data_IF_893422189075
#
_entry.id   IF_893422189075
#
_cell.length_a   1.000
_cell.length_b   1.000
_cell.length_c   1.000
_cell.angle_alpha   90.00
_cell.angle_beta   90.00
_cell.angle_gamma   90.00
#
_symmetry.space_group_name_H-M   'P 1'
#
loop_
_entity.id
_entity.type
_entity.pdbx_description
1 polymer ?
#
# COMPACT_ATOMS: atom_id res chain seq x y z
N UNK A 1 -34.53 21.39 16.24
CA UNK A 1 -34.27 19.93 16.51
C UNK A 1 -33.80 18.70 15.41
N UNK A 2 -33.87 19.75 14.28
CA UNK A 2 -33.53 19.10 12.84
C UNK A 2 -32.24 18.78 12.34
N UNK A 3 -31.41 19.45 13.44
CA UNK A 3 -30.32 20.04 13.47
C UNK A 3 -29.01 19.03 13.75
N UNK A 4 -29.55 18.62 15.08
CA UNK A 4 -28.96 17.07 15.44
C UNK A 4 -28.28 16.13 14.97
N UNK A 5 -29.75 15.85 13.84
CA UNK A 5 -29.86 14.76 12.58
C UNK A 5 -29.08 14.52 12.02
N UNK A 6 -28.88 15.61 11.60
CA UNK A 6 -27.74 16.38 10.17
C UNK A 6 -26.86 16.40 10.79
N UNK A 7 -26.48 16.74 11.89
CA UNK A 7 -24.80 16.04 11.96
C UNK A 7 -24.61 14.54 12.63
N UNK A 8 -25.38 14.15 12.69
CA UNK A 8 -25.16 12.66 13.33
C UNK A 8 -24.83 11.79 11.96
N UNK A 9 -25.95 12.28 10.91
CA UNK A 9 -25.49 11.65 9.38
C UNK A 9 -24.14 11.80 8.87
N UNK A 10 -23.60 12.81 8.93
CA UNK A 10 -22.16 13.17 8.57
C UNK A 10 -21.17 12.65 8.87
N UNK A 11 -20.94 12.11 10.32
CA UNK A 11 -20.27 10.97 11.45
C UNK A 11 -19.83 10.39 10.84
N UNK A 12 -21.08 9.44 10.13
CA UNK A 12 -21.27 7.81 9.82
C UNK A 12 -20.53 7.92 8.20
N UNK A 13 -19.91 8.77 7.64
CA UNK A 13 -19.12 8.72 6.30
C UNK A 13 -17.97 7.50 7.06
N UNK A 14 -18.01 6.60 6.89
CA UNK A 14 -16.93 5.50 7.23
C UNK A 14 -15.85 5.50 6.30
N UNK A 15 -15.07 5.53 6.94
CA UNK A 15 -13.52 5.37 6.28
C UNK A 15 -13.38 4.54 5.68
N UNK A 16 -13.30 3.84 4.21
CA UNK A 16 -13.17 2.91 3.59
C UNK A 16 -11.81 2.14 3.73
N UNK A 17 -11.40 1.21 4.44
CA UNK A 17 -10.18 0.27 4.80
C UNK A 17 -10.08 -0.71 5.00
N UNK A 18 -9.32 -2.20 4.15
CA UNK A 18 -9.42 -3.12 3.94
C UNK A 18 -9.51 -3.95 5.22
N UNK A 19 -10.57 -4.82 6.11
CA UNK A 19 -10.32 -5.61 7.21
C UNK A 19 -9.76 -6.31 7.07
N UNK A 20 -8.15 -6.79 7.90
CA UNK A 20 -7.88 -8.08 7.38
C UNK A 20 -8.55 -9.18 8.07
N UNK A 21 -9.26 -10.51 7.81
CA UNK A 21 -9.75 -11.53 8.76
C UNK A 21 -8.95 -12.21 9.39
N UNK A 22 -8.38 -12.70 10.86
CA UNK A 22 -8.50 -13.62 11.69
C UNK A 22 -7.66 -14.51 10.89
N UNK A 23 -6.02 -15.01 11.21
CA UNK A 23 -5.96 -16.46 11.20
C UNK A 23 -6.20 -16.62 9.62
N UNK A 24 -5.93 -15.65 8.83
CA UNK A 24 -5.01 -15.93 7.19
C UNK A 24 -3.77 -16.83 7.24
N UNK A 25 -3.84 -17.63 6.30
CA UNK A 25 -3.38 -18.30 5.72
C UNK A 25 -1.93 -17.90 5.64
N UNK A 26 -0.54 -18.01 5.20
CA UNK A 26 0.65 -17.41 4.55
C UNK A 26 0.30 -17.32 3.17
N UNK A 27 0.56 -16.41 2.76
CA UNK A 27 0.72 -16.06 1.09
C UNK A 27 0.17 -14.80 0.29
N UNK A 28 -0.34 -14.50 -0.68
CA UNK A 28 -0.61 -13.19 -1.46
C UNK A 28 -2.12 -12.60 -1.54
N UNK A 29 -2.49 -12.20 -1.48
CA UNK A 29 -4.05 -12.02 -1.36
C UNK A 29 -4.30 -10.56 -1.86
N UNK A 30 -5.49 -10.60 -2.46
CA UNK A 30 -6.34 -9.00 -3.36
C UNK A 30 -7.52 -8.58 -1.86
N UNK A 31 -7.53 -7.60 -2.06
CA UNK A 31 -8.37 -7.27 -1.22
C UNK A 31 -9.41 -5.92 -2.23
N UNK A 32 -10.43 -5.96 -2.50
CA UNK A 32 -11.21 -5.20 -3.12
C UNK A 32 -12.59 -4.89 -2.87
N UNK A 33 -13.42 -3.95 -3.50
CA UNK A 33 -14.62 -3.71 -3.06
C UNK A 33 -15.25 -4.32 -4.53
N UNK A 34 -16.66 -4.91 -4.10
CA UNK A 34 -17.47 -5.80 -5.64
C UNK A 34 -18.39 -4.47 -5.90
N UNK A 35 -19.70 -4.79 -6.70
CA UNK A 35 -20.45 -4.12 -7.38
C UNK A 35 -21.53 -3.71 -6.80
N UNK A 36 -21.02 -3.86 -5.05
CA UNK A 36 -22.44 -3.76 -3.93
C UNK A 36 -21.71 -2.84 -2.95
N UNK A 37 -20.24 -3.05 -2.98
CA UNK A 37 -19.64 -2.39 -2.07
C UNK A 37 -19.43 -3.18 -1.04
N UNK A 38 -19.46 -4.66 -1.03
CA UNK A 38 -18.98 -5.50 -0.14
C UNK A 38 -17.59 -6.05 -0.26
N UNK A 39 -16.84 -5.94 0.66
CA UNK A 39 -15.14 -6.04 0.87
C UNK A 39 -15.19 -7.45 0.61
N UNK A 40 -14.30 -7.95 -0.43
CA UNK A 40 -13.81 -9.06 -1.02
C UNK A 40 -12.42 -8.88 -0.51
N UNK A 41 -11.76 -10.27 0.00
CA UNK A 41 -10.33 -10.74 -0.16
C UNK A 41 -10.17 -12.31 -0.87
N UNK A 42 -9.50 -11.81 -1.51
CA UNK A 42 -9.30 -13.13 -2.18
C UNK A 42 -7.81 -13.16 -2.10
N UNK A 43 -7.96 -15.17 -2.04
CA UNK A 43 -6.24 -15.42 -1.97
C UNK A 43 -5.53 -15.86 -3.07
N UNK A 44 -4.69 -15.04 -3.83
CA UNK A 44 -3.95 -15.61 -4.91
C UNK A 44 -2.77 -16.50 -5.20
N UNK A 45 -2.23 -17.22 -3.76
CA UNK A 45 -1.57 -18.71 -3.68
C UNK A 45 -0.45 -17.60 -2.59
N UNK A 46 0.47 -18.59 -2.37
CA UNK A 46 1.87 -18.39 -2.45
C UNK A 46 2.90 -18.10 -3.32
N UNK A 47 3.37 -16.88 -3.45
CA UNK A 47 4.23 -16.71 -4.46
C UNK A 47 5.44 -17.75 -5.01
N UNK A 48 5.14 -18.92 -6.02
CA UNK A 48 5.60 -19.73 -6.14
C UNK A 48 6.43 -19.26 -7.26
N UNK A 49 7.67 -19.15 -7.27
CA UNK A 49 8.63 -18.91 -8.43
C UNK A 49 8.47 -19.67 -9.97
N UNK A 50 7.66 -20.59 -9.39
CA UNK A 50 7.41 -21.91 -10.63
C UNK A 50 6.02 -21.58 -11.37
N UNK A 51 5.59 -20.51 -11.23
CA UNK A 51 4.40 -19.91 -11.78
C UNK A 51 5.18 -19.02 -12.59
N UNK A 52 5.81 -18.43 -13.37
CA UNK A 52 6.66 -17.47 -14.44
C UNK A 52 6.19 -18.34 -15.81
N UNK A 53 6.33 -19.67 -15.73
CA UNK A 53 5.82 -19.91 -17.46
C UNK A 53 5.42 -19.95 -18.26
N UNK A 54 3.95 -19.46 -17.39
CA UNK A 54 2.74 -19.01 -18.43
C UNK A 54 2.02 -17.56 -18.39
N UNK A 55 2.64 -16.87 -17.95
CA UNK A 55 2.35 -15.65 -17.82
C UNK A 55 3.63 -14.82 -18.60
N UNK A 56 4.91 -15.45 -19.23
CA UNK A 56 5.47 -15.14 -19.97
C UNK A 56 4.95 -14.57 -21.30
N UNK A 57 4.19 -15.74 -22.02
CA UNK A 57 3.38 -15.53 -23.38
C UNK A 57 2.80 -14.48 -23.33
N UNK A 58 2.30 -13.54 -22.68
CA UNK A 58 1.46 -12.95 -22.43
C UNK A 58 2.07 -11.32 -22.89
N UNK A 59 3.41 -11.58 -22.02
CA UNK A 59 3.97 -10.12 -21.72
C UNK A 59 5.11 -9.45 -22.11
N UNK A 60 5.56 -10.35 -23.19
CA UNK A 60 6.89 -10.56 -23.88
C UNK A 60 6.92 -9.39 -25.24
N UNK A 61 5.96 -8.86 -25.30
CA UNK A 61 5.50 -7.27 -26.23
C UNK A 61 5.75 -6.04 -25.22
N UNK A 62 5.11 -6.29 -23.71
CA UNK A 62 5.35 -5.27 -23.28
C UNK A 62 6.55 -4.71 -23.01
N UNK A 63 7.33 -5.89 -22.70
CA UNK A 63 9.09 -5.83 -21.97
C UNK A 63 9.88 -4.89 -22.76
N UNK A 64 9.24 -4.55 -23.80
CA UNK A 64 10.35 -3.93 -24.80
C UNK A 64 10.59 -2.43 -25.37
N UNK A 65 9.54 -1.92 -24.28
CA UNK A 65 9.94 -0.48 -23.99
C UNK A 65 10.32 -0.17 -22.90
N UNK A 66 11.08 -0.76 -22.13
CA UNK A 66 11.28 -0.31 -20.63
C UNK A 66 12.65 0.40 -20.41
N UNK A 67 12.76 1.68 -20.52
CA UNK A 67 13.88 2.68 -21.17
C UNK A 67 14.87 2.75 -20.55
N UNK A 68 15.70 2.93 -21.55
CA UNK A 68 17.31 2.40 -20.42
C UNK A 68 17.80 3.18 -19.52
N UNK A 69 18.00 2.67 -18.30
CA UNK A 69 18.40 3.21 -17.40
C UNK A 69 19.85 3.83 -17.23
N UNK A 70 19.93 4.36 -18.20
CA UNK A 70 20.89 5.50 -17.79
C UNK A 70 20.84 6.30 -16.37
N UNK A 71 21.77 5.99 -15.53
CA UNK A 71 21.61 5.84 -13.97
C UNK A 71 21.49 7.40 -13.55
N UNK A 72 20.48 7.62 -12.66
CA UNK A 72 19.22 9.10 -12.41
C UNK A 72 20.89 9.45 -11.58
N UNK A 73 21.48 10.85 -11.85
CA UNK A 73 22.10 11.71 -11.24
C UNK A 73 20.65 11.74 -10.08
N UNK A 74 21.60 11.91 -8.68
CA UNK A 74 20.55 11.43 -7.80
C UNK A 74 20.07 13.12 -7.52
N UNK A 75 19.07 13.11 -7.83
CA UNK A 75 17.71 14.09 -7.69
C UNK A 75 17.15 13.65 -7.06
N UNK A 76 16.77 14.61 -6.28
CA UNK A 76 16.51 14.43 -4.39
C UNK A 76 15.10 13.30 -4.14
N UNK A 77 15.24 12.39 -4.08
CA UNK A 77 14.58 11.11 -4.21
C UNK A 77 13.80 11.42 -2.59
N UNK A 78 14.24 12.36 -1.87
CA UNK A 78 13.56 13.19 -0.92
C UNK A 78 12.79 13.69 -0.76
N UNK A 79 12.27 14.17 -2.00
CA UNK A 79 10.97 15.25 -2.32
C UNK A 79 10.09 14.61 -2.59
N UNK A 80 10.28 13.28 -3.00
CA UNK A 80 8.69 12.78 -3.78
C UNK A 80 7.80 11.47 -2.84
N UNK A 81 8.60 11.33 -1.86
CA UNK A 81 8.23 10.20 -0.64
C UNK A 81 7.45 11.07 0.38
N UNK A 82 6.49 10.90 1.30
CA UNK A 82 6.24 11.09 1.99
C UNK A 82 5.98 9.50 2.82
N UNK A 83 6.33 9.60 4.24
CA UNK A 83 5.78 8.07 4.92
C UNK A 83 4.99 8.61 6.51
N UNK A 84 4.18 7.52 6.82
CA UNK A 84 3.85 7.58 7.95
C UNK A 84 4.72 6.46 8.46
N UNK A 85 5.02 6.49 10.04
CA UNK A 85 5.57 5.56 10.88
C UNK A 85 4.61 4.84 12.02
N UNK A 86 4.56 3.70 11.97
CA UNK A 86 3.75 3.42 13.46
C UNK A 86 4.72 3.20 14.44
N UNK A 87 4.23 3.93 16.19
CA UNK A 87 5.07 3.84 17.38
C UNK A 87 4.64 2.93 17.67
N UNK A 88 5.83 2.29 17.88
CA UNK A 88 6.15 1.43 19.58
C UNK A 88 5.95 -0.09 19.03
N UNK A 89 5.72 -0.02 17.70
CA UNK A 89 5.34 -1.83 16.53
C UNK A 89 6.97 -2.17 16.04
N UNK A 90 7.67 -2.68 16.80
CA UNK A 90 8.47 -3.25 16.34
C UNK A 90 7.67 -4.66 15.77
N UNK A 91 8.64 -5.05 14.17
CA UNK A 91 8.02 -6.26 13.10
C UNK A 91 9.24 -7.35 13.87
N UNK A 92 8.94 -8.55 13.60
CA UNK A 92 9.64 -9.55 13.65
C UNK A 92 10.68 -9.40 12.31
N UNK A 93 12.16 -9.10 11.98
CA UNK A 93 12.78 -9.05 11.20
C UNK A 93 12.40 -10.20 10.18
N UNK A 94 12.32 -11.40 10.37
CA UNK A 94 12.41 -12.61 9.41
C UNK A 94 10.96 -13.09 8.73
N UNK A 95 10.17 -12.16 9.73
CA UNK A 95 9.12 -12.02 8.80
C UNK A 95 8.66 -11.08 7.70
N UNK A 96 9.04 -9.89 9.01
CA UNK A 96 9.10 -8.63 7.54
C UNK A 96 10.05 -9.12 6.18
N UNK A 97 11.52 -9.05 6.52
CA UNK A 97 11.85 -9.80 5.30
C UNK A 97 11.30 -10.39 4.18
N UNK A 98 10.86 -11.21 4.97
CA UNK A 98 9.85 -12.41 3.91
C UNK A 98 8.63 -11.94 3.45
N UNK A 99 8.00 -11.65 3.97
CA UNK A 99 6.73 -10.67 3.53
C UNK A 99 6.81 -9.63 2.54
N UNK A 100 8.10 -8.47 2.87
CA UNK A 100 8.54 -7.95 1.40
C UNK A 100 9.15 -8.43 0.40
N UNK A 101 9.62 -9.48 0.34
CA UNK A 101 10.11 -10.31 -0.19
C UNK A 101 9.06 -11.17 -1.44
N UNK A 102 8.33 -11.58 -1.02
CA UNK A 102 7.43 -12.47 -1.31
C UNK A 102 6.33 -11.43 -2.15
N UNK A 103 5.80 -10.25 -1.83
CA UNK A 103 5.43 -8.68 -2.51
C UNK A 103 5.95 -8.46 -3.74
N UNK A 104 7.59 -8.28 -3.44
CA UNK A 104 8.64 -8.10 -4.52
C UNK A 104 8.66 -8.90 -5.75
N UNK A 105 8.63 -11.07 -5.24
CA UNK A 105 8.65 -12.18 -6.22
C UNK A 105 6.86 -11.65 -6.83
N UNK A 106 6.01 -10.97 -6.15
CA UNK A 106 4.81 -11.11 -6.88
C UNK A 106 4.96 -9.70 -8.03
N UNK A 107 5.72 -8.72 -7.90
CA UNK A 107 5.67 -7.75 -8.99
C UNK A 107 6.79 -8.11 -10.00
N UNK A 108 7.91 -9.33 -9.77
CA UNK A 108 9.00 -9.76 -10.41
C UNK A 108 8.50 -9.61 -12.31
N UNK A 109 7.77 -10.56 -12.34
CA UNK A 109 7.22 -10.60 -13.56
C UNK A 109 5.78 -10.47 -14.42
N UNK A 110 6.17 -8.70 -14.62
CA UNK A 110 4.94 -7.70 -14.98
C UNK A 110 4.38 -6.54 -14.37
N UNK A 111 5.08 -6.81 -12.88
CA UNK A 111 4.62 -6.09 -12.03
C UNK A 111 2.55 -6.37 -11.72
N UNK A 112 2.67 -5.69 -10.31
CA UNK A 112 1.01 -6.11 -9.88
C UNK A 112 0.66 -5.60 -10.91
N UNK A 113 -0.91 -5.78 -11.06
CA UNK A 113 -2.11 -5.05 -12.11
C UNK A 113 -2.84 -4.79 -11.19
N UNK A 114 -3.23 -4.19 -11.11
CA UNK A 114 -5.04 -3.35 -10.40
C UNK A 114 -5.83 -3.58 -11.46
N UNK A 115 -6.37 -4.68 -11.62
CA UNK A 115 -7.51 -5.06 -12.59
C UNK A 115 -8.76 -4.61 -11.98
N UNK A 116 -9.03 -3.53 -10.68
CA UNK A 116 -10.23 -3.41 -9.88
C UNK A 116 -10.07 -1.95 -9.45
N UNK A 117 -11.23 -1.13 -9.85
CA UNK A 117 -10.46 0.33 -8.70
C UNK A 117 -10.36 -0.09 -7.15
N UNK A 118 -9.84 0.87 -6.69
CA UNK A 118 -10.20 0.51 -4.74
C UNK A 118 -9.14 -1.06 -4.71
N UNK A 119 -8.22 -0.87 -5.00
CA UNK A 119 -7.57 -2.65 -4.68
C UNK A 119 -6.82 -2.48 -3.67
N UNK A 120 -5.75 -3.65 -2.78
CA UNK A 120 -5.03 -3.49 -2.39
C UNK A 120 -4.72 -4.82 -2.83
N UNK A 121 -3.00 -4.79 -3.11
CA UNK A 121 -2.75 -6.64 -2.99
C UNK A 121 -1.34 -6.47 -1.68
N UNK A 122 -1.83 -7.37 -0.84
CA UNK A 122 -1.14 -8.02 0.21
C UNK A 122 -0.30 -8.89 0.04
N UNK A 123 0.77 -9.52 0.86
CA UNK A 123 1.45 -10.70 1.51
C UNK A 123 1.35 -10.81 2.89
N UNK A 124 0.57 -11.83 3.83
CA UNK A 124 0.04 -11.94 5.10
C UNK A 124 0.96 -13.42 4.98
N UNK A 125 2.00 -13.06 5.84
CA UNK A 125 3.19 -14.06 6.40
C UNK A 125 3.42 -13.71 7.86
N UNK A 126 2.73 -14.67 8.88
CA UNK A 126 2.68 -15.13 10.25
C UNK A 126 2.69 -13.43 10.89
N UNK A 127 3.18 -12.34 11.34
CA UNK A 127 3.25 -11.93 12.24
C UNK A 127 2.90 -10.16 11.84
N UNK A 128 3.57 -10.38 10.04
CA UNK A 128 3.49 -9.34 9.15
C UNK A 128 2.23 -9.18 8.09
N UNK A 129 2.42 -8.02 7.74
CA UNK A 129 1.15 -7.76 6.24
C UNK A 129 1.98 -6.77 5.72
N UNK A 130 3.13 -7.12 4.55
CA UNK A 130 3.27 -5.98 3.32
C UNK A 130 2.64 -5.81 2.34
N UNK A 131 2.08 -4.33 1.60
CA UNK A 131 1.09 -4.25 1.03
C UNK A 131 1.78 -3.09 -0.02
N UNK A 132 0.56 -3.66 -0.91
CA UNK A 132 0.45 -1.87 -1.98
C UNK A 132 -0.99 -1.88 -1.67
N UNK A 133 -1.32 -0.29 -1.52
CA UNK A 133 -2.58 0.23 -1.94
C UNK A 133 -2.41 0.62 -3.27
N UNK A 134 -3.69 1.06 -3.67
CA UNK A 134 -4.19 1.85 -5.29
C UNK A 134 -2.88 2.88 -5.44
N UNK A 135 -2.00 2.12 -6.90
CA UNK A 135 -0.82 2.78 -7.07
C UNK A 135 -1.43 2.91 -8.82
N UNK A 136 -0.63 3.53 -9.71
CA UNK A 136 -0.33 3.06 -11.02
C UNK A 136 -0.84 2.19 -11.51
N UNK A 137 -2.04 1.82 -12.68
CA UNK A 137 -2.16 0.42 -13.05
C UNK A 137 -1.34 -0.86 -13.05
N UNK A 138 0.22 -0.12 -12.62
CA UNK A 138 0.90 -1.50 -12.37
C UNK A 138 1.85 -0.71 -11.53
N UNK A 139 2.34 -1.77 -10.49
CA UNK A 139 3.48 -1.12 -9.88
C UNK A 139 4.31 -2.82 -9.53
N UNK A 140 5.91 -2.05 -9.65
CA UNK A 140 7.00 -2.81 -10.41
C UNK A 140 7.85 -3.05 -9.11
N UNK A 141 8.68 -4.12 -8.77
CA UNK A 141 9.40 -4.48 -8.06
C UNK A 141 10.25 -3.19 -7.35
N UNK A 142 10.70 -2.28 -8.65
CA UNK A 142 11.50 -1.21 -8.00
C UNK A 142 10.71 -0.37 -6.68
N UNK A 143 9.65 -0.28 -7.53
CA UNK A 143 8.53 0.99 -6.53
C UNK A 143 8.47 0.32 -5.26
N UNK A 144 8.49 -1.03 -4.92
CA UNK A 144 8.15 -1.55 -3.58
C UNK A 144 9.53 -1.31 -2.95
N UNK A 145 10.48 -1.76 -3.54
CA UNK A 145 11.87 -1.74 -3.19
C UNK A 145 12.18 -0.35 -2.56
N UNK A 146 11.94 0.97 -3.55
CA UNK A 146 12.29 2.48 -2.77
C UNK A 146 11.10 2.61 -2.09
N UNK A 147 9.96 2.12 -1.80
CA UNK A 147 9.29 2.58 -1.00
C UNK A 147 9.78 1.81 0.45
N UNK A 148 10.29 0.61 0.29
CA UNK A 148 10.56 -0.29 1.99
C UNK A 148 11.66 0.48 2.04
N UNK A 149 12.70 0.89 1.56
CA UNK A 149 13.71 1.80 1.71
C UNK A 149 13.79 3.03 2.06
N UNK A 150 12.80 3.79 1.49
CA UNK A 150 12.55 5.11 2.18
C UNK A 150 11.78 5.17 3.41
N UNK A 151 10.88 4.10 3.92
CA UNK A 151 10.53 3.25 5.44
C UNK A 151 11.18 3.10 6.27
N UNK A 152 12.46 2.37 5.85
CA UNK A 152 13.16 1.86 6.81
C UNK A 152 14.42 3.43 7.48
N UNK A 153 14.71 3.94 6.11
CA UNK A 153 15.70 5.26 6.56
C UNK A 153 14.99 6.27 7.43
N UNK A 154 13.23 6.44 7.49
CA UNK A 154 12.18 7.56 8.00
C UNK A 154 12.42 7.28 9.27
N UNK A 155 11.53 5.40 9.25
CA UNK A 155 10.82 5.41 10.22
C UNK A 155 12.10 3.89 11.36
N UNK A 156 13.31 3.89 10.71
CA UNK A 156 13.85 2.78 11.17
C UNK A 156 13.85 1.46 10.56
N UNK A 157 14.67 0.61 11.21
CA UNK A 157 14.35 -1.03 10.56
C UNK A 157 13.22 -1.60 11.45
N UNK A 158 12.64 -2.16 10.41
CA UNK A 158 11.25 -3.48 11.15
C UNK A 158 10.55 -2.34 12.20
N UNK A 159 10.45 -0.81 11.98
CA UNK A 159 9.17 -0.29 12.44
C UNK A 159 7.97 -0.44 11.53
N UNK A 160 6.81 -0.53 11.94
CA UNK A 160 5.34 -0.51 10.30
C UNK A 160 5.71 0.96 10.20
N UNK A 161 4.60 1.37 8.67
CA UNK A 161 5.04 2.15 8.08
C UNK A 161 4.56 2.04 6.44
N UNK A 162 4.20 3.03 5.89
CA UNK A 162 3.70 3.17 4.57
C UNK A 162 4.34 4.38 4.30
N UNK A 163 4.66 3.86 2.64
CA UNK A 163 5.48 5.34 2.36
C UNK A 163 4.44 5.63 1.03
N UNK A 164 4.28 6.91 0.21
CA UNK A 164 3.13 7.32 -0.58
C UNK A 164 4.45 7.99 -1.66
N UNK A 165 4.32 7.68 -3.21
CA UNK A 165 5.05 8.47 -4.07
C UNK A 165 4.14 9.72 -4.92
N UNK A 166 4.66 11.14 -4.46
CA UNK A 166 4.07 11.87 -5.67
C UNK A 166 5.07 12.19 -6.38
N UNK A 167 4.24 12.16 -7.52
CA UNK A 167 5.12 12.67 -9.02
C UNK A 167 5.22 14.39 -8.82
N UNK A 168 6.69 14.64 -9.31
CA UNK A 168 7.06 16.20 -8.81
C UNK A 168 6.25 16.91 -9.95
N UNK A 169 5.67 16.92 -10.74
CA UNK A 169 4.96 17.42 -12.29
C UNK A 169 3.27 17.44 -11.85
N UNK A 170 3.00 16.77 -10.97
CA UNK A 170 1.24 17.51 -10.47
C UNK A 170 1.56 18.93 -9.81
N UNK A 171 1.41 19.87 -10.69
CA UNK A 171 0.83 21.31 -10.17
C UNK A 171 -0.05 21.72 -8.89
N UNK A 172 -0.14 21.62 -7.79
CA UNK A 172 -0.81 21.97 -6.57
C UNK A 172 -2.57 22.54 -6.74
N UNK A 173 -2.91 22.29 -8.27
CA UNK A 173 -4.36 22.52 -8.88
C UNK A 173 -4.71 21.23 -9.80
N UNK A 174 -3.69 20.29 -9.90
CA UNK A 174 -4.14 19.26 -10.92
C UNK A 174 -4.65 17.65 -10.03
N UNK A 175 -4.54 17.74 -9.04
CA UNK A 175 -4.71 16.56 -7.55
C UNK A 175 -6.16 15.60 -7.97
N UNK A 176 -7.35 16.71 -8.82
CA UNK A 176 -8.43 16.05 -8.87
C UNK A 176 -8.99 14.90 -9.85
N UNK A 177 -7.97 14.93 -10.89
CA UNK A 177 -8.16 13.71 -12.22
C UNK A 177 -6.82 12.91 -12.13
N UNK A 178 -5.39 13.53 -11.48
CA UNK A 178 -4.78 11.79 -11.51
C UNK A 178 -4.55 11.31 -10.48
N UNK A 179 -4.63 10.02 -10.57
CA UNK A 179 -4.68 8.47 -10.18
C UNK A 179 -3.65 9.02 -8.89
N UNK A 180 -4.14 9.31 -8.11
CA UNK A 180 -3.27 9.06 -6.23
C UNK A 180 -2.31 8.20 -6.20
N UNK A 181 -1.17 8.41 -5.57
CA UNK A 181 -0.44 7.82 -5.44
C UNK A 181 -0.31 6.34 -4.88
N UNK A 182 -0.36 4.93 -4.87
CA UNK A 182 -0.38 4.12 -3.92
C UNK A 182 0.51 4.40 -2.95
N UNK A 183 -0.28 3.94 -1.90
CA UNK A 183 0.40 3.54 -0.46
C UNK A 183 1.32 1.95 -0.09
N UNK A 184 2.56 2.53 -0.45
CA UNK A 184 3.08 1.06 -0.24
C UNK A 184 3.87 0.78 1.10
N UNK A 185 3.31 -0.28 2.49
CA UNK A 185 3.91 -0.57 3.50
C UNK A 185 4.43 -1.73 3.99
N UNK A 186 4.67 -2.11 5.15
CA UNK A 186 4.56 -3.34 5.99
C UNK A 186 3.75 -2.90 7.75
N UNK A 187 3.06 -4.23 8.16
CA UNK A 187 2.57 -3.74 9.24
C UNK A 187 2.41 -4.62 9.96
N UNK A 188 2.03 -4.64 11.37
CA UNK A 188 2.04 -6.31 12.14
C UNK A 188 0.51 -6.74 11.45
N UNK A 189 0.31 -7.85 11.66
CA UNK A 189 -0.93 -8.48 11.80
C UNK A 189 -1.87 -8.04 12.41
N UNK A 190 -1.67 -7.42 13.46
CA UNK A 190 -2.47 -6.50 14.34
C UNK A 190 -3.25 -5.68 14.24
N UNK A 191 -2.91 -4.90 13.00
CA UNK A 191 -3.30 -3.90 12.34
C UNK A 191 -4.59 -4.35 11.70
N UNK A 192 -5.91 -3.97 12.05
CA UNK A 192 -7.22 -4.60 11.47
C UNK A 192 -7.38 -4.03 9.79
N UNK A 193 -6.39 -2.83 9.26
CA UNK A 193 -6.59 -2.53 8.76
C UNK A 193 -5.32 -1.72 7.40
N UNK A 194 -5.95 -1.79 5.74
CA UNK A 194 -4.87 -1.32 5.37
C UNK A 194 -5.37 -0.71 4.49
N UNK A 195 -4.75 0.41 3.86
CA UNK A 195 -5.24 1.50 2.36
C UNK A 195 -6.18 2.48 3.14
N UNK A 196 -5.92 2.97 4.32
CA UNK A 196 -6.95 4.32 4.37
C UNK A 196 -6.77 5.37 3.41
N UNK A 197 -8.06 5.65 2.82
CA UNK A 197 -8.03 6.60 1.61
C UNK A 197 -8.06 7.87 2.07
N UNK A 198 -7.49 8.42 3.59
CA UNK A 198 -7.22 9.65 4.32
C UNK A 198 -6.99 11.06 3.44
N UNK A 199 -6.00 10.81 2.46
CA UNK A 199 -5.35 11.68 1.35
C UNK A 199 -6.52 12.72 0.87
N UNK A 200 -7.83 12.02 0.97
CA UNK A 200 -8.89 13.19 0.21
C UNK A 200 -9.07 13.67 1.04
N UNK A 201 -8.56 14.86 1.83
CA UNK A 201 -9.29 16.04 3.00
C UNK A 201 -8.53 16.48 3.81
N UNK A 202 -7.58 17.65 3.64
CA UNK A 202 -6.66 18.05 4.35
C UNK A 202 -7.36 19.02 5.11
N UNK A 203 -8.49 18.70 6.11
CA UNK A 203 -9.32 19.79 6.96
C UNK A 203 -9.49 18.30 8.14
N UNK A 204 -9.24 17.30 8.05
CA UNK A 204 -9.84 16.22 9.47
C UNK A 204 -9.01 16.09 10.25
N UNK A 205 -8.22 16.88 11.59
CA UNK A 205 -7.82 16.35 12.51
C UNK A 205 -8.56 15.53 13.24
N UNK A 206 -8.36 14.42 13.83
CA UNK A 206 -9.41 13.06 14.31
C UNK A 206 -9.40 13.10 15.73
N UNK A 207 -10.59 12.92 16.01
CA UNK A 207 -11.09 12.78 17.85
C UNK A 207 -10.39 11.17 17.95
N UNK A 208 -9.54 10.81 18.97
CA UNK A 208 -9.14 9.87 19.53
C UNK A 208 -10.15 8.45 19.26
N UNK A 209 -9.99 7.56 18.09
CA UNK A 209 -10.59 6.12 18.10
C UNK A 209 -8.70 5.34 18.99
N UNK A 210 -9.01 3.95 19.57
CA UNK A 210 -8.53 3.67 20.23
C UNK A 210 -7.07 2.44 19.87
N UNK A 211 -7.16 2.81 18.61
CA UNK A 211 -5.61 2.88 17.61
C UNK A 211 -5.32 3.31 16.21
N UNK A 212 -4.46 5.14 16.90
CA UNK A 212 -4.65 6.30 16.55
C UNK A 212 -2.98 6.13 16.40
N UNK A 213 -1.84 5.62 16.68
CA UNK A 213 -0.62 5.59 16.73
C UNK A 213 0.02 5.58 15.24
N UNK A 214 -0.17 5.92 14.09
CA UNK A 214 0.14 5.92 12.91
C UNK A 214 1.03 7.33 12.77
N UNK A 215 0.62 8.12 13.63
CA UNK A 215 1.56 9.34 13.49
C UNK A 215 2.03 9.94 14.82
N UNK A 216 3.19 9.52 14.89
CA UNK A 216 4.86 10.38 16.06
C UNK A 216 5.56 10.92 14.98
N UNK A 217 5.40 12.10 14.87
CA UNK A 217 6.28 13.20 14.13
C UNK A 217 8.08 12.90 14.72
N UNK A 218 7.77 12.13 16.10
CA UNK A 218 9.21 11.30 16.17
C UNK A 218 8.90 10.31 16.76
N UNK A 219 9.55 8.90 16.21
CA UNK A 219 10.27 8.03 16.22
C UNK A 219 11.68 7.41 16.52
#
# INVERSE_FOLDING_TARGET
MIITWVLLLILASSIAAFRLPDGLANGLYRAYNNDKEEEIIEYLGVVNTTLSNTLEERNHDILRHAPDSHGPERRDFHKRWQSKCGCGIHLDHGDTDRAVQELKDSASHGGIIFDKPESAVFVWYNSVVAFVCWGPSWTFIRDIAQACSFITKKCDWYVAGSANYFWDGMVEGQLNDAMTPGDMGYMSNRATQICENEWASPLYSFPEAPFTDWTCDLC
#
